data_IF_505952911967
#
_entry.id   IF_505952911967
#
_cell.length_a   1.000
_cell.length_b   1.000
_cell.length_c   1.000
_cell.angle_alpha   90.00
_cell.angle_beta   90.00
_cell.angle_gamma   90.00
#
_symmetry.space_group_name_H-M   'P 1'
#
loop_
_entity.id
_entity.type
_entity.pdbx_description
1 polymer ?
#
# COMPACT_ATOMS: atom_id res chain seq x y z
N UNK A 1 2.44 9.70 3.37
CA UNK A 1 3.14 8.08 3.18
C UNK A 1 4.59 7.78 2.98
N UNK A 2 5.00 8.38 2.44
CA UNK A 2 6.36 8.15 2.63
C UNK A 2 7.07 8.32 3.82
N UNK A 3 6.78 9.51 4.57
CA UNK A 3 6.82 9.88 5.94
C UNK A 3 6.69 8.77 7.24
N UNK A 4 5.53 8.37 6.85
CA UNK A 4 4.64 7.23 7.75
C UNK A 4 5.80 5.83 7.06
N UNK A 5 5.94 5.63 5.86
CA UNK A 5 7.18 4.78 5.63
C UNK A 5 8.18 4.65 6.78
N UNK A 6 8.67 5.95 6.77
CA UNK A 6 9.66 6.44 7.68
C UNK A 6 10.73 5.63 5.99
N UNK A 7 10.43 6.91 5.00
CA UNK A 7 11.52 6.50 3.71
C UNK A 7 12.93 7.11 4.25
N UNK A 8 13.86 6.80 3.75
CA UNK A 8 15.80 7.47 4.11
C UNK A 8 16.45 7.02 2.91
N UNK A 9 17.57 7.87 2.95
CA UNK A 9 19.14 7.63 2.13
C UNK A 9 19.22 6.62 1.95
N UNK A 10 19.20 5.31 2.47
CA UNK A 10 19.45 4.17 2.40
C UNK A 10 18.00 3.15 1.82
N UNK A 11 17.43 3.92 1.65
CA UNK A 11 16.04 3.51 0.53
C UNK A 11 16.31 3.25 -0.78
N UNK A 12 15.30 2.07 -1.43
CA UNK A 12 15.13 1.49 -2.76
C UNK A 12 13.47 1.60 -2.96
N UNK A 13 13.18 2.87 -3.18
CA UNK A 13 11.62 2.74 -3.41
C UNK A 13 11.04 2.27 -4.80
N UNK A 14 10.12 1.22 -4.75
CA UNK A 14 10.03 0.44 -6.02
C UNK A 14 8.00 1.44 -6.00
N UNK A 15 7.35 1.83 -6.97
CA UNK A 15 6.40 2.64 -6.97
C UNK A 15 5.54 1.54 -7.89
N UNK A 16 4.83 0.82 -8.10
CA UNK A 16 4.06 -0.72 -8.78
C UNK A 16 2.55 0.47 -9.56
N UNK A 17 2.69 0.94 -10.85
CA UNK A 17 1.63 1.57 -11.08
C UNK A 17 1.92 3.42 -10.48
N UNK A 18 2.98 3.46 -10.94
CA UNK A 18 3.48 5.14 -10.40
C UNK A 18 3.26 6.47 -11.54
N UNK A 19 2.15 6.08 -12.44
CA UNK A 19 1.58 7.21 -13.09
C UNK A 19 2.82 8.05 -13.71
N UNK A 20 2.76 8.95 -13.32
CA UNK A 20 3.48 10.48 -13.52
C UNK A 20 5.01 10.44 -13.28
N UNK A 21 5.23 9.65 -12.33
CA UNK A 21 5.81 9.50 -11.04
C UNK A 21 5.99 10.40 -9.81
N UNK A 22 5.42 11.37 -9.36
CA UNK A 22 5.05 12.09 -8.68
C UNK A 22 5.82 11.90 -7.43
N UNK A 23 5.44 10.83 -6.75
CA UNK A 23 5.93 9.71 -5.75
C UNK A 23 7.25 9.45 -5.76
N UNK A 24 7.98 9.20 -7.04
CA UNK A 24 9.07 8.95 -6.93
C UNK A 24 10.10 9.78 -7.08
N UNK A 25 9.34 11.58 -7.56
CA UNK A 25 10.41 12.06 -7.62
C UNK A 25 10.16 13.25 -6.11
N UNK A 26 9.05 12.97 -5.17
CA UNK A 26 9.17 13.54 -4.06
C UNK A 26 9.88 12.28 -3.34
N UNK A 27 9.84 11.11 -3.46
CA UNK A 27 10.99 10.22 -2.55
C UNK A 27 12.60 10.45 -2.95
N UNK A 28 12.84 10.91 -4.23
CA UNK A 28 14.18 11.46 -4.91
C UNK A 28 14.84 12.61 -4.42
N UNK A 29 13.71 13.42 -4.50
CA UNK A 29 13.97 15.20 -3.57
C UNK A 29 14.28 14.94 -1.90
N UNK A 30 13.02 15.03 -1.64
CA UNK A 30 12.82 15.11 -0.02
C UNK A 30 12.93 14.06 0.52
N UNK A 31 13.40 12.84 0.59
CA UNK A 31 13.72 12.30 1.54
C UNK A 31 15.03 11.46 1.32
N UNK A 32 15.53 11.50 -0.38
CA UNK A 32 16.82 11.34 -0.29
C UNK A 32 17.04 10.13 -0.75
N UNK A 33 16.31 9.47 -0.88
CA UNK A 33 16.40 7.99 -1.00
C UNK A 33 17.49 7.12 -2.02
N UNK A 34 17.63 6.30 -1.61
CA UNK A 34 18.60 5.56 -2.39
C UNK A 34 18.54 5.66 -4.21
N UNK A 35 17.67 5.04 -4.78
CA UNK A 35 17.36 4.82 -5.86
C UNK A 35 15.68 4.36 -5.76
N UNK A 36 14.72 5.04 -7.20
CA UNK A 36 13.76 5.08 -7.39
C UNK A 36 13.30 4.37 -8.87
N UNK A 37 12.75 2.99 -8.19
CA UNK A 37 12.05 2.12 -9.61
C UNK A 37 10.75 2.05 -9.44
N UNK A 38 9.87 2.85 -11.11
CA UNK A 38 8.73 3.09 -11.45
C UNK A 38 8.18 2.27 -12.52
N UNK A 39 7.09 1.33 -12.16
CA UNK A 39 6.54 0.71 -13.36
C UNK A 39 5.29 1.19 -13.67
N UNK A 40 5.18 1.18 -15.11
CA UNK A 40 3.69 2.28 -15.30
C UNK A 40 3.37 1.37 -16.98
N UNK A 41 2.00 0.95 -17.20
CA UNK A 41 1.74 0.24 -17.99
C UNK A 41 1.27 0.82 -19.33
N UNK A 42 0.95 2.48 -18.96
CA UNK A 42 0.08 2.89 -19.83
C UNK A 42 1.32 4.21 -20.58
N UNK A 43 1.38 4.06 -21.82
CA UNK A 43 2.56 4.70 -22.80
C UNK A 43 2.70 6.01 -22.46
N UNK A 44 1.38 6.63 -22.27
CA UNK A 44 1.09 8.55 -22.61
C UNK A 44 1.79 8.72 -20.60
N UNK A 45 1.77 8.08 -19.95
CA UNK A 45 1.84 8.42 -18.43
C UNK A 45 3.48 8.15 -17.86
N UNK A 46 3.77 6.63 -18.99
CA UNK A 46 5.00 6.66 -18.85
C UNK A 46 5.93 7.64 -19.27
N UNK A 47 5.52 8.09 -20.66
CA UNK A 47 6.34 9.06 -21.16
C UNK A 47 6.02 10.67 -20.45
N UNK A 48 5.68 10.93 -19.76
CA UNK A 48 5.12 12.30 -19.16
C UNK A 48 6.16 11.93 -17.68
N UNK A 49 5.81 10.76 -17.15
CA UNK A 49 6.79 10.24 -16.55
C UNK A 49 8.46 10.44 -16.99
N UNK A 50 8.90 10.06 -17.67
CA UNK A 50 10.70 10.04 -18.30
C UNK A 50 10.41 11.42 -18.46
N UNK A 51 9.76 12.67 -19.11
CA UNK A 51 10.18 13.54 -19.82
C UNK A 51 10.43 14.60 -18.18
N UNK A 52 9.75 14.36 -17.23
CA UNK A 52 9.63 14.64 -15.51
C UNK A 52 11.13 14.90 -15.15
N UNK A 53 10.75 13.38 -14.75
CA UNK A 53 12.51 13.20 -14.19
C UNK A 53 13.60 13.44 -15.46
N UNK A 54 13.36 13.58 -16.13
CA UNK A 54 14.73 14.36 -17.32
C UNK A 54 14.65 15.89 -16.83
N UNK A 55 13.91 16.20 -16.69
CA UNK A 55 13.91 17.76 -16.48
C UNK A 55 14.55 18.61 -15.30
N UNK A 56 14.16 16.94 -14.42
CA UNK A 56 14.62 17.69 -13.11
C UNK A 56 16.43 16.98 -12.75
N UNK A 57 16.70 16.70 -14.00
CA UNK A 57 18.07 15.81 -13.43
C UNK A 57 18.14 14.62 -13.15
N UNK A 58 16.65 13.93 -12.32
CA UNK A 58 16.91 12.84 -11.61
C UNK A 58 16.38 11.08 -12.28
N UNK A 59 17.49 11.56 -13.64
CA UNK A 59 17.65 9.79 -14.27
C UNK A 59 18.35 9.05 -13.86
N UNK A 60 19.55 9.09 -13.04
CA UNK A 60 20.52 8.91 -12.25
C UNK A 60 20.10 8.13 -11.14
N UNK A 61 19.10 8.45 -10.76
CA UNK A 61 18.20 8.18 -9.16
C UNK A 61 16.51 7.38 -9.62
N UNK A 62 16.68 7.84 -10.58
CA UNK A 62 14.68 6.97 -10.66
C UNK A 62 14.68 6.24 -12.29
N UNK A 63 15.00 4.86 -11.85
CA UNK A 63 14.77 4.27 -13.28
C UNK A 63 13.32 4.07 -13.30
N UNK A 64 12.77 4.23 -14.67
CA UNK A 64 11.39 4.34 -15.20
C UNK A 64 10.99 2.99 -15.95
N UNK A 65 10.01 1.55 -15.83
CA UNK A 65 9.94 0.39 -16.64
C UNK A 65 8.68 1.17 -17.67
N UNK A 66 8.35 0.58 -18.63
CA UNK A 66 7.24 1.01 -19.74
C UNK A 66 6.79 -0.64 -19.36
N UNK A 67 5.79 -0.96 -18.47
CA UNK A 67 5.27 -2.56 -18.16
C UNK A 67 4.73 -2.88 -17.71
N UNK A 68 3.43 -3.66 -17.11
CA UNK A 68 2.90 -4.18 -16.27
C UNK A 68 3.51 -4.53 -15.10
N UNK A 69 3.12 -4.34 -13.87
CA UNK A 69 3.81 -4.44 -12.66
C UNK A 69 4.08 -6.16 -12.26
N UNK A 70 2.93 -7.00 -12.82
CA UNK A 70 2.73 -8.14 -13.08
C UNK A 70 3.74 -9.04 -13.66
N UNK A 71 4.35 -8.26 -14.85
CA UNK A 71 5.76 -9.11 -15.22
C UNK A 71 7.18 -9.22 -14.29
N UNK A 72 6.95 -8.47 -13.20
CA UNK A 72 8.25 -8.52 -12.37
C UNK A 72 7.97 -9.13 -11.28
N UNK A 73 6.42 -9.14 -10.57
CA UNK A 73 6.08 -9.95 -9.83
C UNK A 73 6.06 -11.46 -9.75
N UNK A 74 5.70 -11.97 -11.19
CA UNK A 74 5.76 -13.35 -12.18
C UNK A 74 7.14 -13.65 -12.34
N UNK A 75 8.20 -12.62 -12.54
CA UNK A 75 9.98 -13.46 -12.78
C UNK A 75 9.68 -13.19 -14.26
N UNK A 76 8.61 -12.84 -14.89
CA UNK A 76 9.07 -12.51 -16.73
C UNK A 76 10.19 -11.72 -16.97
N UNK A 77 10.30 -10.50 -16.24
CA UNK A 77 11.54 -9.59 -16.67
C UNK A 77 13.03 -9.89 -15.83
N UNK A 78 13.86 -9.84 -17.00
CA UNK A 78 15.08 -10.12 -16.62
C UNK A 78 15.80 -8.76 -16.58
N UNK A 79 16.67 -8.74 -15.44
CA UNK A 79 17.54 -7.61 -15.16
C UNK A 79 16.96 -6.40 -13.92
N UNK A 80 16.02 -6.74 -13.62
CA UNK A 80 15.23 -5.28 -12.38
C UNK A 80 14.79 -6.46 -11.71
N UNK A 81 15.02 -6.99 -10.66
CA UNK A 81 14.52 -7.55 -9.24
C UNK A 81 13.89 -6.64 -8.24
N UNK A 82 12.70 -6.88 -7.79
CA UNK A 82 11.92 -6.24 -6.64
C UNK A 82 12.57 -6.93 -5.56
N UNK A 83 13.23 -7.83 -5.38
CA UNK A 83 13.99 -7.99 -4.08
C UNK A 83 15.08 -7.23 -3.49
N UNK A 84 15.43 -6.03 -4.27
CA UNK A 84 16.34 -5.40 -3.79
C UNK A 84 14.99 -4.08 -2.98
N UNK A 85 13.91 -4.15 -3.16
CA UNK A 85 12.99 -2.99 -2.31
C UNK A 85 12.88 -3.19 -1.15
N UNK A 86 13.64 -1.90 -0.54
CA UNK A 86 12.86 -1.84 1.09
C UNK A 86 11.97 -0.84 1.14
N UNK A 87 11.38 -0.56 0.13
CA UNK A 87 9.92 0.43 0.45
C UNK A 87 9.44 -0.10 -1.21
N UNK A 88 8.13 -0.86 -1.20
CA UNK A 88 7.21 -1.15 -2.16
C UNK A 88 5.81 0.19 -2.30
N UNK A 89 5.36 0.82 -3.26
CA UNK A 89 4.26 1.32 -3.25
C UNK A 89 3.47 0.93 -4.02
N UNK A 90 2.08 0.66 -3.59
CA UNK A 90 0.75 -0.07 -4.32
C UNK A 90 -0.32 0.48 -3.77
N UNK A 91 -0.68 1.58 -4.87
CA UNK A 91 -2.07 2.23 -4.52
C UNK A 91 -3.43 1.95 -5.67
N UNK A 92 -3.17 0.87 -6.26
CA UNK A 92 -4.27 0.28 -7.44
C UNK A 92 -5.19 -0.51 -6.47
N UNK A 93 -6.33 -0.81 -7.39
CA UNK A 93 -7.31 -1.78 -6.51
C UNK A 93 -6.80 -3.06 -6.94
N UNK A 94 -6.75 -4.56 -5.48
CA UNK A 94 -6.16 -5.47 -6.26
C UNK A 94 -7.20 -6.80 -5.18
N UNK A 95 -6.59 -7.91 -5.61
CA UNK A 95 -7.16 -8.63 -4.91
C UNK A 95 -6.60 -9.78 -4.42
N UNK A 96 -6.49 -10.54 -3.19
CA UNK A 96 -5.24 -11.21 -2.44
C UNK A 96 -4.25 -11.41 -3.48
N UNK A 97 -4.03 -12.24 -4.23
CA UNK A 97 -3.28 -12.83 -4.84
C UNK A 97 -2.00 -12.06 -5.07
N UNK A 98 -1.85 -10.80 -4.72
CA UNK A 98 -0.91 -10.07 -5.23
C UNK A 98 0.14 -10.00 -4.02
N UNK A 99 -0.75 -10.31 -2.78
CA UNK A 99 -0.27 -10.09 -1.36
C UNK A 99 1.15 -11.30 -0.88
N UNK A 100 0.54 -12.56 -1.83
CA UNK A 100 1.09 -14.22 -1.72
C UNK A 100 2.44 -13.91 -2.96
N UNK A 101 2.44 -13.06 -4.08
CA UNK A 101 3.56 -13.15 -4.84
C UNK A 101 4.59 -11.80 -4.35
N UNK A 102 4.01 -10.96 -3.57
CA UNK A 102 4.94 -10.16 -3.17
C UNK A 102 5.97 -10.89 -1.74
N UNK A 103 5.06 -11.97 -1.13
CA UNK A 103 5.85 -12.75 -0.28
C UNK A 103 6.68 -13.51 -0.79
N UNK A 104 6.30 -13.88 -1.59
CA UNK A 104 7.97 -14.95 -2.44
C UNK A 104 9.04 -13.96 -2.55
N UNK A 105 9.38 -12.54 -2.76
CA UNK A 105 10.26 -12.24 -3.07
C UNK A 105 10.39 -11.24 -2.65
N UNK A 106 9.76 -10.28 -0.97
CA UNK A 106 9.88 -9.94 -0.28
C UNK A 106 11.34 -9.84 0.14
N UNK A 107 12.33 -9.28 0.75
CA UNK A 107 13.41 -9.47 2.24
C UNK A 107 12.35 -8.90 3.38
N UNK A 108 13.02 -9.69 4.87
CA UNK A 108 12.64 -9.14 5.66
C UNK A 108 12.43 -7.57 6.16
N UNK A 109 11.52 -6.79 6.82
CA UNK A 109 11.83 -5.65 6.79
C UNK A 109 11.10 -4.32 5.72
N UNK A 110 11.43 -5.18 4.49
CA UNK A 110 10.91 -4.45 3.65
C UNK A 110 9.08 -3.67 3.74
N UNK A 111 8.59 -2.36 3.55
CA UNK A 111 7.31 -1.80 4.09
C UNK A 111 6.74 -1.67 2.46
N UNK A 112 5.40 -2.09 2.92
CA UNK A 112 4.44 -1.63 1.82
C UNK A 112 3.87 -1.12 2.06
N UNK A 113 3.93 0.09 0.99
CA UNK A 113 2.44 1.45 1.45
C UNK A 113 1.35 0.93 0.60
N UNK A 114 0.01 1.14 0.85
CA UNK A 114 -0.69 0.98 0.28
C UNK A 114 -1.79 1.51 1.20
N UNK A 115 -3.01 2.13 -0.44
CA UNK A 115 -4.28 2.80 0.17
C UNK A 115 -5.28 2.00 0.84
N UNK A 116 -6.05 2.73 1.61
CA UNK A 116 -6.72 2.01 2.84
C UNK A 116 -7.78 0.63 2.24
N UNK A 117 -8.04 0.96 1.14
CA UNK A 117 -9.27 0.28 0.26
C UNK A 117 -8.21 -1.01 -0.22
N UNK A 118 -7.02 -0.91 -0.80
CA UNK A 118 -6.21 -2.26 -1.74
C UNK A 118 -6.32 -3.13 -0.87
N UNK A 119 -5.60 -3.16 0.27
CA UNK A 119 -5.38 -4.77 0.70
C UNK A 119 -5.96 -4.89 1.96
N UNK A 120 -6.85 -4.97 2.24
CA UNK A 120 -7.72 -4.94 3.11
C UNK A 120 -8.82 -5.94 2.99
N UNK A 121 -9.27 -7.23 3.76
CA UNK A 121 -8.06 -7.44 5.49
C UNK A 121 -7.08 -8.56 5.45
N UNK A 122 -6.86 -8.11 3.80
CA UNK A 122 -5.59 -9.62 3.76
C UNK A 122 -4.38 -8.98 4.37
N UNK A 123 -3.81 -8.07 5.20
CA UNK A 123 -2.93 -8.03 5.95
C UNK A 123 -2.94 -7.17 6.83
N UNK A 124 -2.45 -7.05 7.70
CA UNK A 124 -2.36 -6.05 9.44
C UNK A 124 -1.58 -5.01 9.25
N UNK A 125 -2.22 -3.68 9.09
CA UNK A 125 -1.16 -2.85 9.35
C UNK A 125 -0.22 -2.37 10.36
N UNK A 126 0.84 -2.16 10.36
CA UNK A 126 2.26 -1.89 11.42
C UNK A 126 1.96 -0.04 11.52
N UNK A 127 1.81 0.66 10.25
CA UNK A 127 1.36 2.09 10.64
C UNK A 127 0.15 2.69 10.00
N UNK A 128 -0.74 3.57 10.37
CA UNK A 128 -1.57 4.62 9.65
C UNK A 128 -1.26 5.52 9.60
N UNK A 129 -1.76 6.11 8.58
CA UNK A 129 -2.47 7.79 8.62
C UNK A 129 -3.10 7.83 7.18
N UNK A 130 -4.50 7.75 7.50
CA UNK A 130 -5.45 7.41 6.72
C UNK A 130 -5.45 8.64 5.52
N UNK A 131 -5.67 8.20 4.59
CA UNK A 131 -6.02 6.96 3.88
C UNK A 131 -5.00 6.04 3.49
N UNK A 132 -3.44 6.19 3.86
CA UNK A 132 -2.67 5.27 3.78
C UNK A 132 -2.07 4.22 4.78
N UNK A 133 -1.83 3.43 4.79
CA UNK A 133 -1.22 1.99 5.37
C UNK A 133 0.26 1.88 5.55
N UNK A 134 0.76 1.33 6.09
CA UNK A 134 1.92 0.35 5.75
C UNK A 134 1.74 -0.66 6.86
N UNK A 135 3.01 -2.05 5.90
CA UNK A 135 2.84 -3.41 6.79
C UNK A 135 4.11 -3.42 6.09
N UNK A 136 5.17 -3.99 7.45
CA UNK A 136 6.42 -4.41 7.39
C UNK A 136 6.46 -6.02 6.51
N UNK A 137 7.53 -6.54 5.84
CA UNK A 137 7.71 -8.21 5.64
C UNK A 137 8.19 -8.62 6.49
N UNK A 138 7.64 -9.81 7.17
CA UNK A 138 6.78 -10.58 6.68
C UNK A 138 5.36 -9.87 7.19
N UNK A 139 4.29 -10.35 6.34
CA UNK A 139 3.06 -9.62 6.97
C UNK A 139 2.08 -10.46 7.86
N UNK A 140 1.56 -9.56 8.19
CA UNK A 140 0.70 -10.08 9.57
C UNK A 140 -0.55 -10.03 9.15
N UNK A 141 -1.38 -11.76 9.16
CA UNK A 141 -2.80 -11.90 8.77
C UNK A 141 -3.91 -11.17 9.53
N UNK A 142 -4.98 -10.57 9.72
CA UNK A 142 -5.82 -10.19 10.64
C UNK A 142 -6.51 -11.78 11.28
N UNK A 143 -6.35 -12.15 12.54
CA UNK A 143 -7.90 -13.11 13.36
C UNK A 143 -9.24 -12.78 13.24
N UNK A 144 -9.11 -11.52 13.01
CA UNK A 144 -10.78 -11.02 12.98
C UNK A 144 -10.82 -9.80 13.12
N UNK A 145 -11.88 -9.53 12.18
CA UNK A 145 -12.69 -8.17 11.61
C UNK A 145 -11.88 -7.43 12.95
N UNK A 146 -12.31 -7.00 14.45
CA UNK A 146 -12.34 -6.71 15.57
C UNK A 146 -10.75 -5.84 15.26
N UNK A 147 -9.75 -7.00 15.21
CA UNK A 147 -8.25 -6.89 15.40
C UNK A 147 -7.90 -5.86 14.07
N UNK A 148 -8.05 -6.41 13.35
CA UNK A 148 -8.16 -5.34 12.23
C UNK A 148 -8.47 -4.29 11.96
N UNK A 149 -9.87 -3.52 12.47
CA UNK A 149 -10.44 -2.25 12.74
C UNK A 149 -9.79 -1.92 14.09
N UNK A 150 -9.52 -2.31 14.69
CA UNK A 150 -8.42 -1.51 16.44
C UNK A 150 -7.23 -1.18 15.66
N UNK A 151 -6.83 -1.96 14.53
CA UNK A 151 -5.69 -1.29 13.86
C UNK A 151 -5.61 -0.24 12.84
N UNK A 152 -6.53 -0.26 12.43
CA UNK A 152 -7.03 1.30 11.15
C UNK A 152 -7.70 2.29 12.12
N UNK A 153 -8.41 1.89 12.76
CA UNK A 153 -9.54 2.97 13.55
C UNK A 153 -8.54 4.02 14.27
N UNK A 154 -7.78 2.99 15.34
CA UNK A 154 -6.91 3.49 16.39
C UNK A 154 -8.15 4.59 17.57
N UNK A 155 -9.24 3.92 17.30
CA UNK A 155 -10.26 4.63 18.50
C UNK A 155 -9.97 4.57 19.79
N UNK A 156 -9.38 5.30 20.75
CA UNK A 156 -8.79 4.32 21.91
C UNK A 156 -10.14 4.04 23.29
N UNK A 157 -11.09 4.63 23.03
CA UNK A 157 -12.25 4.83 23.88
C UNK A 157 -13.66 4.97 23.06
N UNK A 158 -14.78 3.71 23.47
CA UNK A 158 -16.00 3.81 23.04
C UNK A 158 -16.45 5.00 23.69
N UNK A 159 -17.62 5.03 21.83
CA UNK A 159 -18.72 6.62 22.52
C UNK A 159 -20.01 6.09 23.04
N UNK A 160 -20.08 5.04 23.06
CA UNK A 160 -21.53 4.11 23.58
C UNK A 160 -21.52 3.44 24.89
N UNK A 161 -20.36 3.19 25.24
CA UNK A 161 -19.75 2.62 26.76
C UNK A 161 -19.14 3.44 26.97
N UNK A 162 -19.30 4.10 28.31
CA UNK A 162 -18.12 4.38 29.20
C UNK A 162 -17.21 3.45 29.84
N UNK A 163 -15.61 4.11 29.46
CA UNK A 163 -14.54 3.29 30.39
C UNK A 163 -14.27 1.82 29.55
N UNK A 164 -14.91 1.78 28.43
CA UNK A 164 -14.35 0.49 27.55
C UNK A 164 -14.30 0.35 26.20
N UNK A 165 -13.79 -0.08 25.47
CA UNK A 165 -13.27 -0.01 23.93
C UNK A 165 -14.39 -0.31 23.07
N UNK A 166 -13.80 0.35 21.94
CA UNK A 166 -14.69 0.22 20.93
C UNK A 166 -15.31 -0.86 20.59
N UNK A 167 -16.49 -1.40 20.57
CA UNK A 167 -16.67 -2.23 19.90
C UNK A 167 -16.43 -3.07 18.33
N UNK A 168 -16.92 -3.84 18.01
CA UNK A 168 -16.77 -3.98 16.05
C UNK A 168 -17.89 -3.05 15.58
N UNK A 169 -18.88 -3.15 15.73
CA UNK A 169 -19.87 -1.91 14.81
C UNK A 169 -19.62 -0.96 14.80
N UNK A 170 -19.42 -0.12 16.36
CA UNK A 170 -18.77 1.06 16.81
C UNK A 170 -17.49 1.75 15.63
N UNK A 171 -16.54 0.56 15.37
CA UNK A 171 -15.26 0.65 14.61
C UNK A 171 -16.00 1.01 13.05
N UNK A 172 -16.43 -0.22 12.79
CA UNK A 172 -17.28 0.20 11.22
C UNK A 172 -17.71 1.25 10.71
N UNK A 173 -18.46 1.76 12.45
CA UNK A 173 -19.31 3.11 11.84
C UNK A 173 -18.00 3.90 11.89
N UNK A 174 -16.99 4.27 12.12
CA UNK A 174 -16.43 4.92 12.32
C UNK A 174 -15.23 4.96 11.41
N UNK A 175 -15.38 4.01 10.81
CA UNK A 175 -14.22 3.20 9.59
C UNK A 175 -15.05 4.03 7.98
N UNK A 176 -16.59 3.69 8.14
CA UNK A 176 -17.49 4.13 7.03
C UNK A 176 -18.73 5.12 7.48
N UNK A 177 -18.37 6.10 8.01
CA UNK A 177 -19.01 7.22 8.13
C UNK A 177 -19.22 8.45 7.26
N UNK A 178 -18.15 8.30 6.06
CA UNK A 178 -18.31 8.93 4.74
C UNK A 178 -18.48 8.54 3.81
N UNK A 179 -18.24 7.10 3.94
CA UNK A 179 -18.63 6.46 2.16
C UNK A 179 -19.73 7.03 1.64
N UNK A 180 -21.02 7.26 2.24
CA UNK A 180 -21.72 7.94 1.24
C UNK A 180 -21.92 8.96 0.48
N UNK A 181 -20.80 9.81 1.60
CA UNK A 181 -20.08 10.92 0.61
C UNK A 181 -19.58 11.39 -0.70
N UNK A 182 -18.71 9.96 -0.49
CA UNK A 182 -17.23 9.62 -1.17
C UNK A 182 -17.56 8.75 -2.41
N UNK A 183 -19.05 8.85 -2.85
CA UNK A 183 -20.02 7.61 -3.71
C UNK A 183 -19.25 6.10 -3.60
N UNK A 184 -19.12 5.40 -2.58
CA UNK A 184 -18.61 3.99 -1.77
C UNK A 184 -19.37 3.46 -1.55
N UNK A 185 -19.78 2.07 -1.98
CA UNK A 185 -20.83 1.60 -2.03
C UNK A 185 -21.19 1.13 -0.88
N UNK A 186 -21.94 0.58 -0.13
CA UNK A 186 -22.77 -0.03 0.92
C UNK A 186 -21.93 -1.39 0.60
N UNK A 187 -21.96 -1.98 -0.55
CA UNK A 187 -21.51 -3.11 -0.77
C UNK A 187 -20.18 -3.56 -0.78
N UNK A 188 -19.23 -2.35 -0.43
CA UNK A 188 -17.79 -1.98 -0.69
C UNK A 188 -17.61 -2.89 1.00
N UNK A 189 -18.29 -2.16 2.25
CA UNK A 189 -18.42 -2.41 3.23
C UNK A 189 -18.91 -4.41 3.84
N UNK A 190 -19.62 -4.76 3.03
CA UNK A 190 -20.27 -5.87 3.22
C UNK A 190 -19.36 -6.98 2.44
N UNK A 191 -18.24 -6.44 1.13
CA UNK A 191 -17.16 -7.32 0.89
C UNK A 191 -16.28 -7.41 2.12
N UNK A 192 -16.10 -6.80 2.54
CA UNK A 192 -14.69 -6.70 3.72
C UNK A 192 -15.14 -7.18 4.65
N UNK A 193 -16.47 -7.39 5.33
CA UNK A 193 -17.20 -8.09 6.24
C UNK A 193 -17.07 -9.51 6.02
N UNK A 194 -17.53 -9.92 4.74
CA UNK A 194 -17.34 -11.22 4.16
C UNK A 194 -16.42 -11.73 4.21
N UNK A 195 -14.96 -11.39 3.34
CA UNK A 195 -13.72 -11.71 3.53
C UNK A 195 -13.28 -12.27 5.02
N UNK A 196 -13.22 -11.16 5.62
CA UNK A 196 -13.02 -10.86 7.33
C UNK A 196 -12.96 -12.20 7.95
N UNK A 197 -15.15 -12.42 7.97
CA UNK A 197 -15.65 -13.75 8.32
C UNK A 197 -14.54 -15.26 7.78
N UNK A 198 -14.78 -15.35 6.55
CA UNK A 198 -13.62 -16.33 5.85
C UNK A 198 -12.56 -16.74 6.51
N UNK A 199 -12.14 -15.84 7.05
CA UNK A 199 -10.65 -15.77 8.03
C UNK A 199 -10.88 -16.52 8.76
N UNK A 200 -11.34 -16.71 9.57
CA UNK A 200 -12.02 -17.21 10.78
C UNK A 200 -12.70 -18.59 10.71
N UNK A 201 -12.46 -19.21 9.79
CA UNK A 201 -13.05 -20.56 9.40
C UNK A 201 -11.79 -21.72 9.34
N UNK A 202 -10.96 -21.35 9.16
CA UNK A 202 -9.35 -22.07 8.88
C UNK A 202 -8.93 -21.87 9.77
#
# INVERSE_FOLDING_TARGET
MLGLAKAGEDDVVWDLGCGWAQTLIIAATEFGVKKCVGIERLRQRYQKAKERVSQRSLSDKITLIESSFENFIDSRHKGTRIEDATIVIYLLETDAELIEQLSRKLKEGCRLVYYYNCLTPEILPDAVDHPFYVSSFPFRKPKSALEWLRAVVKKRRSTLADGELPGEQELWDELSHDYHILGLSRNYVKRYRTRLHQAKAV
#
